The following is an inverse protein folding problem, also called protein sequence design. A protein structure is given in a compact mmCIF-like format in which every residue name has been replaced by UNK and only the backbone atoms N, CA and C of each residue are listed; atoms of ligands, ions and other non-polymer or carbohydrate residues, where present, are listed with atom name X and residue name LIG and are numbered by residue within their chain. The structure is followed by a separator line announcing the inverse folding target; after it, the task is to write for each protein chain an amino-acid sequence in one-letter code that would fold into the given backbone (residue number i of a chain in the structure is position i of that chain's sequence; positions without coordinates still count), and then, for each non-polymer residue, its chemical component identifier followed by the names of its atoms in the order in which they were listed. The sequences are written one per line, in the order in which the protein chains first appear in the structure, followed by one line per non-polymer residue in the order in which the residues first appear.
data_IF_332010281011
#
_entry.id   IF_332010281011
#
_cell.length_a   1.000
_cell.length_b   1.000
_cell.length_c   1.000
_cell.angle_alpha   90.00
_cell.angle_beta   90.00
_cell.angle_gamma   90.00
#
_symmetry.space_group_name_H-M   'P 1'
#
loop_
_entity.id
_entity.type
_entity.pdbx_description
1 polymer ?
#
# COMPACT_ATOMS: atom_id res chain seq x y z
N UNK A 1 -15.91 34.22 -21.23
CA UNK A 1 -14.70 33.23 -20.65
C UNK A 1 -14.57 33.31 -19.20
N UNK A 2 -15.19 32.49 -18.65
CA UNK A 2 -14.69 32.30 -17.22
C UNK A 2 -13.59 31.98 -16.91
N UNK A 3 -13.16 32.85 -16.00
CA UNK A 3 -11.77 32.80 -15.59
C UNK A 3 -11.68 31.07 -15.06
N UNK A 4 -11.35 29.91 -14.84
CA UNK A 4 -11.95 29.11 -14.25
C UNK A 4 -10.21 29.31 -12.76
N UNK A 5 -11.03 29.61 -11.52
CA UNK A 5 -10.70 29.91 -10.53
C UNK A 5 -9.96 29.23 -9.98
N UNK A 6 -8.60 29.33 -10.01
CA UNK A 6 -7.76 28.26 -9.00
C UNK A 6 -8.54 28.32 -7.72
N UNK A 7 -8.51 26.78 -7.44
CA UNK A 7 -9.34 26.79 -6.09
C UNK A 7 -8.38 27.41 -4.83
N UNK A 8 -9.40 27.58 -4.02
CA UNK A 8 -8.71 28.88 -2.58
C UNK A 8 -8.41 27.36 -1.92
N UNK A 9 -6.82 27.20 -2.28
CA UNK A 9 -5.84 26.86 -1.48
C UNK A 9 -4.34 26.48 -1.86
N UNK A 10 -3.86 26.13 -0.70
CA UNK A 10 -2.48 26.26 -1.13
C UNK A 10 -1.94 25.12 -1.72
N UNK A 11 -0.34 25.71 -2.94
CA UNK A 11 0.06 24.70 -3.19
C UNK A 11 0.90 23.28 -2.00
N UNK A 12 0.65 22.48 -2.63
CA UNK A 12 1.60 21.52 -1.51
C UNK A 12 2.94 21.82 -1.14
N UNK A 13 3.80 22.79 -1.91
CA UNK A 13 5.00 23.54 -1.17
C UNK A 13 4.99 24.76 0.06
N UNK A 14 3.58 25.18 -0.20
CA UNK A 14 3.29 26.14 0.92
C UNK A 14 2.88 25.39 1.97
N UNK A 15 1.84 24.67 2.24
CA UNK A 15 1.37 23.31 2.96
C UNK A 15 2.49 23.09 3.40
N UNK A 16 3.60 22.76 3.05
CA UNK A 16 4.56 22.00 3.30
C UNK A 16 4.94 23.01 4.27
N UNK A 17 5.36 23.74 3.63
CA UNK A 17 6.49 25.04 5.06
C UNK A 17 5.69 25.18 5.99
N UNK A 18 4.17 24.87 6.46
CA UNK A 18 3.14 25.69 7.26
C UNK A 18 3.25 24.22 8.52
N UNK A 19 3.15 23.24 7.77
CA UNK A 19 3.14 22.03 8.11
C UNK A 19 4.32 21.43 8.67
N UNK A 20 5.28 21.76 8.44
CA UNK A 20 6.89 21.20 8.45
C UNK A 20 6.89 20.11 7.56
N UNK A 21 6.01 19.61 7.16
CA UNK A 21 6.13 18.11 6.60
C UNK A 21 6.10 18.25 4.91
N UNK A 22 7.14 17.20 4.33
CA UNK A 22 7.61 17.42 2.97
C UNK A 22 6.04 17.31 1.79
N UNK A 23 6.70 18.49 0.88
CA UNK A 23 5.43 17.96 -0.51
C UNK A 23 5.08 16.97 -1.14
N UNK A 24 6.30 15.81 -0.88
CA UNK A 24 6.21 14.82 -1.56
C UNK A 24 5.48 13.56 -0.60
N UNK A 25 5.49 13.82 1.17
CA UNK A 25 4.34 13.29 2.08
C UNK A 25 3.13 13.50 2.33
N UNK A 26 3.24 15.04 1.77
CA UNK A 26 1.39 15.14 1.03
C UNK A 26 0.99 14.63 0.54
N UNK A 27 1.68 14.67 -0.61
CA UNK A 27 1.47 13.69 -1.84
C UNK A 27 0.99 12.57 -2.17
N UNK A 28 1.50 11.99 -1.15
CA UNK A 28 1.72 10.57 -0.80
C UNK A 28 0.32 10.32 0.12
N UNK A 29 0.25 11.10 1.56
CA UNK A 29 -1.29 10.72 1.87
C UNK A 29 -2.20 11.53 1.45
N UNK A 30 -2.12 12.23 0.67
CA UNK A 30 -3.42 12.55 -0.42
C UNK A 30 -3.83 11.39 -1.74
N UNK A 31 -2.56 11.07 -1.97
CA UNK A 31 -3.04 10.19 -3.30
C UNK A 31 -3.74 8.48 -2.66
N UNK A 32 -3.59 8.20 -1.30
CA UNK A 32 -4.06 7.59 -0.02
C UNK A 32 -5.30 7.70 0.32
N UNK A 33 -5.80 9.00 -0.05
CA UNK A 33 -6.75 9.38 0.53
C UNK A 33 -7.29 9.57 2.20
N UNK A 34 -6.00 10.25 2.71
CA UNK A 34 -5.66 10.24 3.99
C UNK A 34 -6.04 11.64 4.75
N UNK A 35 -5.92 12.42 3.53
CA UNK A 35 -5.91 13.82 3.84
C UNK A 35 -7.85 14.49 2.76
N UNK A 36 -8.88 14.05 3.06
CA UNK A 36 -9.86 13.97 2.64
C UNK A 36 -10.30 15.55 2.01
N UNK A 37 -9.85 16.41 2.77
CA UNK A 37 -9.68 18.40 2.73
C UNK A 37 -9.01 18.58 1.52
N UNK A 38 -8.14 17.74 0.83
CA UNK A 38 -6.89 18.11 0.07
C UNK A 38 -7.91 18.16 -1.53
N UNK A 39 -7.85 19.37 -2.07
CA UNK A 39 -8.48 19.34 -3.21
C UNK A 39 -7.68 19.38 -4.78
N UNK A 40 -8.61 19.12 -5.55
CA UNK A 40 -7.40 18.92 -7.16
C UNK A 40 -8.42 19.95 -7.70
N UNK A 41 -7.30 20.53 -8.52
CA UNK A 41 -7.49 21.73 -9.79
C UNK A 41 -8.34 20.27 -11.46
N UNK A 42 -8.74 21.01 -12.12
CA UNK A 42 -8.68 21.30 -13.33
C UNK A 42 -7.45 19.58 -14.08
N UNK A 43 -6.75 20.23 -14.05
CA UNK A 43 -5.54 19.55 -13.67
C UNK A 43 -4.78 18.79 -13.44
N UNK A 44 -5.40 18.43 -12.05
CA UNK A 44 -4.73 17.06 -11.39
C UNK A 44 -3.82 17.65 -10.22
N UNK A 45 -3.76 18.52 -10.06
CA UNK A 45 -2.66 19.23 -9.21
C UNK A 45 -3.43 19.34 -7.85
N UNK A 46 -2.38 18.85 -7.21
CA UNK A 46 -3.06 18.58 -5.34
C UNK A 46 -3.11 19.68 -4.61
N UNK A 47 -3.97 20.75 -4.08
CA UNK A 47 -4.00 21.76 -2.89
C UNK A 47 -4.48 21.66 -1.64
N UNK A 48 -4.05 22.04 -0.40
CA UNK A 48 -4.77 21.87 0.62
C UNK A 48 -5.56 23.42 1.04
N UNK A 49 -7.24 23.38 1.44
CA UNK A 49 -7.38 24.66 2.20
C UNK A 49 -6.33 25.12 3.32
N UNK A 50 -6.03 26.43 3.52
CA UNK A 50 -5.19 27.48 3.99
C UNK A 50 -6.21 26.75 5.30
N UNK A 51 -6.94 26.99 5.79
CA UNK A 51 -7.94 26.90 6.99
C UNK A 51 -7.82 25.65 7.58
N UNK A 52 -7.31 24.36 6.66
CA UNK A 52 -7.30 23.01 7.00
C UNK A 52 -6.25 22.25 6.73
N UNK A 53 -5.15 23.10 6.75
CA UNK A 53 -2.96 22.31 6.72
C UNK A 53 -3.37 21.21 7.79
N UNK A 54 -3.14 20.59 7.59
CA UNK A 54 -2.80 19.29 9.09
C UNK A 54 -1.74 19.31 9.97
N UNK A 55 -1.54 19.41 10.72
CA UNK A 55 -0.51 19.52 11.54
C UNK A 55 0.26 18.71 11.44
N UNK A 56 2.17 19.06 11.95
CA UNK A 56 2.91 17.78 11.93
C UNK A 56 3.11 16.57 12.33
N UNK A 57 1.94 16.65 13.64
CA UNK A 57 1.52 15.59 14.60
C UNK A 57 0.68 14.72 13.92
N UNK A 58 -0.48 15.18 13.13
CA UNK A 58 -1.49 14.86 12.40
C UNK A 58 -0.56 13.89 11.54
N UNK A 59 -0.03 14.48 10.68
CA UNK A 59 0.82 13.85 9.40
C UNK A 59 1.47 12.81 9.75
N UNK A 60 2.49 12.77 11.10
CA UNK A 60 3.27 11.81 11.30
C UNK A 60 2.21 10.64 12.05
N UNK A 61 1.57 10.96 12.49
CA UNK A 61 0.50 9.99 13.16
C UNK A 61 -0.27 9.13 11.74
N UNK A 62 -0.90 9.88 10.95
CA UNK A 62 -1.31 9.03 9.48
C UNK A 62 -0.35 8.44 8.75
N UNK A 63 1.43 8.53 8.74
CA UNK A 63 2.42 7.58 8.02
C UNK A 63 2.57 6.87 9.41
N UNK A 64 2.57 6.74 10.29
CA UNK A 64 2.78 5.81 11.32
C UNK A 64 1.59 4.46 11.15
N UNK A 65 0.49 4.88 11.76
CA UNK A 65 -0.49 3.97 11.19
C UNK A 65 -0.25 3.55 9.94
N UNK A 66 -0.04 4.50 8.51
CA UNK A 66 -0.25 3.46 7.47
C UNK A 66 0.61 2.65 7.58
N UNK A 67 2.20 2.82 7.56
CA UNK A 67 3.34 1.70 7.69
C UNK A 67 3.14 0.54 8.54
N UNK A 68 2.36 0.90 9.81
CA UNK A 68 1.81 -0.35 10.72
C UNK A 68 0.84 -1.39 9.64
N UNK A 69 -0.46 -0.68 8.97
CA UNK A 69 -1.16 -1.26 8.36
C UNK A 69 -0.41 -2.44 7.70
N UNK A 70 0.19 -1.50 6.61
CA UNK A 70 0.60 -2.26 6.00
C UNK A 70 1.73 -3.57 6.24
N UNK A 71 2.68 -3.32 7.56
CA UNK A 71 3.20 -4.59 8.29
C UNK A 71 2.31 -5.94 8.78
N UNK A 72 0.88 -5.19 9.13
CA UNK A 72 0.78 -6.57 9.40
C UNK A 72 0.02 -7.06 8.25
N UNK A 73 -0.12 -6.30 7.17
CA UNK A 73 -1.12 -6.84 6.05
C UNK A 73 0.42 -7.67 5.55
N UNK A 74 1.39 -7.96 5.41
CA UNK A 74 2.59 -7.90 4.78
C UNK A 74 2.42 -9.49 5.93
N UNK A 75 2.86 -9.71 7.15
CA UNK A 75 2.44 -10.84 8.41
C UNK A 75 1.19 -11.80 7.78
N UNK A 76 -0.01 -10.90 7.38
CA UNK A 76 -0.92 -11.67 7.33
C UNK A 76 -1.07 -12.97 5.81
N UNK A 77 -0.01 -11.79 4.94
CA UNK A 77 0.37 -12.74 3.50
C UNK A 77 1.44 -13.46 3.58
N UNK A 78 1.92 -13.18 4.23
CA UNK A 78 3.30 -14.58 4.69
C UNK A 78 2.73 -15.84 5.37
N UNK A 79 1.51 -15.54 6.29
CA UNK A 79 1.11 -16.50 6.97
C UNK A 79 0.08 -17.14 6.15
N UNK A 80 -0.23 -16.58 4.74
CA UNK A 80 -0.76 -17.54 3.65
C UNK A 80 -0.37 -18.43 2.74
N UNK A 81 0.92 -16.99 2.93
CA UNK A 81 2.14 -18.28 1.88
C UNK A 81 2.65 -19.13 2.39
N UNK A 82 2.76 -19.59 3.56
CA UNK A 82 2.46 -20.75 4.25
C UNK A 82 2.34 -21.79 4.16
N UNK A 83 0.47 -21.33 4.50
CA UNK A 83 -0.82 -22.86 4.04
C UNK A 83 -0.40 -23.33 2.62
N UNK A 84 -0.26 -21.90 1.69
CA UNK A 84 0.06 -22.42 0.40
C UNK A 84 1.12 -23.61 -0.14
N UNK A 85 1.76 -23.40 0.86
CA UNK A 85 3.43 -24.12 0.41
C UNK A 85 3.16 -25.73 0.67
N UNK A 86 2.20 -25.75 1.95
CA UNK A 86 1.54 -26.88 3.05
C UNK A 86 0.88 -27.60 1.56
N UNK A 87 -0.06 -27.06 1.04
CA UNK A 87 -1.09 -27.47 0.72
C UNK A 87 -0.01 -27.92 -0.53
N UNK A 88 0.48 -27.35 -1.50
CA UNK A 88 1.83 -27.86 -2.53
C UNK A 88 2.55 -28.98 -1.93
N UNK A 89 3.01 -28.94 -0.95
CA UNK A 89 3.45 -30.40 -0.39
C UNK A 89 2.71 -31.63 0.25
N UNK A 90 1.58 -31.38 -0.02
CA UNK A 90 1.01 -32.69 0.25
C UNK A 90 0.21 -33.06 -0.94
N UNK A 91 -0.12 -31.97 -1.62
CA UNK A 91 -0.27 -32.51 -3.09
C UNK A 91 1.02 -33.58 -4.28
N UNK A 92 2.66 -32.70 -3.66
CA UNK A 92 3.84 -33.46 -4.11
C UNK A 92 3.57 -35.06 -3.03
N UNK A 93 3.47 -35.09 -2.14
CA UNK A 93 3.67 -36.67 -0.73
C UNK A 93 2.51 -37.56 -1.59
N UNK A 94 1.07 -36.75 -1.76
CA UNK A 94 0.15 -37.86 -2.48
C UNK A 94 0.36 -38.31 -3.91
N UNK A 95 1.17 -37.72 -4.76
CA UNK A 95 1.80 -37.85 -6.10
C UNK A 95 2.76 -38.65 -6.12
N UNK A 96 3.50 -38.81 -5.03
CA UNK A 96 4.88 -40.17 -4.71
C UNK A 96 3.75 -41.30 -4.18
N UNK A 97 2.58 -41.51 -3.19
CA UNK A 97 1.89 -42.51 -2.74
C UNK A 97 0.87 -43.10 -3.61
N UNK A 98 0.89 -41.56 -4.72
CA UNK A 98 -0.25 -42.65 -5.51
C UNK A 98 -0.12 -42.49 -6.89
N UNK A 99 1.36 -42.68 -7.76
CA UNK A 99 2.03 -42.38 -8.87
C UNK A 99 1.27 -42.48 -10.02
N UNK A 100 -0.36 -43.06 -10.07
CA UNK A 100 -1.46 -43.47 -11.00
C UNK A 100 -2.26 -42.58 -11.02
N UNK A 101 -2.41 -41.47 -10.08
CA UNK A 101 -3.74 -40.62 -9.89
C UNK A 101 -3.18 -39.65 -10.64
N UNK A 102 -3.66 -38.81 -10.89
CA UNK A 102 -3.95 -36.79 -11.40
C UNK A 102 -3.23 -36.10 -10.43
N UNK A 103 -2.09 -35.42 -10.86
CA UNK A 103 -1.38 -34.07 -10.12
C UNK A 103 -2.46 -33.44 -9.12
N UNK A 104 -2.32 -33.34 -7.89
CA UNK A 104 -2.68 -31.95 -7.50
C UNK A 104 -3.07 -30.92 -7.97
N UNK A 105 -4.43 -30.21 -7.35
CA UNK A 105 -4.39 -28.54 -7.83
C UNK A 105 -4.01 -27.83 -7.26
N UNK A 106 -3.33 -27.63 -6.18
CA UNK A 106 -2.47 -26.47 -5.86
C UNK A 106 -0.87 -26.77 -6.23
N UNK A 107 -0.75 -27.79 -6.28
CA UNK A 107 0.71 -28.25 -7.35
C UNK A 107 0.49 -27.78 -8.56
N UNK A 108 -0.41 -28.01 -9.66
CA UNK A 108 -0.70 -27.52 -10.57
C UNK A 108 -1.49 -26.10 -10.94
N UNK A 109 -1.58 -25.37 -9.36
CA UNK A 109 -1.62 -24.20 -9.72
C UNK A 109 -0.79 -23.45 -9.18
N UNK A 110 0.06 -23.80 -8.58
CA UNK A 110 1.57 -23.03 -7.91
C UNK A 110 2.07 -21.64 -8.57
N UNK A 111 2.22 -21.65 -9.80
CA UNK A 111 2.85 -20.46 -10.73
C UNK A 111 1.55 -19.93 -11.45
N UNK A 112 0.03 -20.44 -10.99
CA UNK A 112 -1.23 -19.44 -11.88
C UNK A 112 -1.51 -18.12 -11.75
N UNK A 113 -1.81 -17.01 -12.02
CA UNK A 113 -2.15 -16.19 -11.69
C UNK A 113 -3.40 -16.32 -11.75
N UNK A 114 -4.17 -16.69 -12.70
CA UNK A 114 -5.73 -17.19 -12.24
C UNK A 114 -6.10 -18.02 -11.10
N UNK A 115 -7.38 -17.47 -10.60
CA UNK A 115 -7.99 -18.23 -9.69
C UNK A 115 -8.76 -19.39 -10.60
N UNK A 116 -8.21 -20.66 -9.97
CA UNK A 116 -8.80 -21.95 -10.57
C UNK A 116 -10.23 -22.53 -9.45
N UNK A 117 -11.38 -21.71 -9.98
CA UNK A 117 -12.71 -21.82 -9.48
C UNK A 117 -12.47 -20.49 -8.22
N UNK A 118 -13.58 -19.98 -8.03
CA UNK A 118 -14.00 -18.85 -7.74
C UNK A 118 -13.85 -18.59 -6.37
N UNK A 119 -13.06 -19.32 -5.78
CA UNK A 119 -12.65 -18.95 -4.26
C UNK A 119 -10.75 -19.62 -3.68
N UNK A 120 -9.61 -20.21 -4.48
CA UNK A 120 -9.22 -20.41 -4.17
C UNK A 120 -7.92 -19.33 -4.60
N UNK A 121 -6.98 -18.44 -3.67
CA UNK A 121 -6.21 -17.77 -4.34
C UNK A 121 -4.66 -18.73 -3.96
N UNK A 122 -4.07 -18.68 -5.28
CA UNK A 122 -2.64 -19.37 -5.58
C UNK A 122 -1.78 -18.33 -4.61
N UNK A 123 -0.31 -19.27 -4.42
CA UNK A 123 0.79 -19.21 -4.32
C UNK A 123 1.43 -17.73 -4.97
N UNK A 124 1.29 -18.14 -5.98
CA UNK A 124 1.26 -16.85 -7.13
C UNK A 124 1.03 -15.69 -7.07
N UNK A 125 -0.56 -15.72 -6.70
CA UNK A 125 -1.25 -14.80 -6.69
C UNK A 125 -0.91 -13.98 -5.18
N UNK A 126 -0.88 -14.73 -3.83
CA UNK A 126 -0.35 -14.22 -2.51
C UNK A 126 0.60 -13.73 -2.67
N UNK A 127 1.99 -14.23 -3.57
CA UNK A 127 3.34 -13.81 -3.89
C UNK A 127 3.23 -12.18 -4.00
N UNK A 128 2.36 -11.59 -5.39
CA UNK A 128 2.59 -10.62 -6.01
C UNK A 128 1.20 -9.52 -5.10
N UNK A 129 0.73 -10.14 -4.22
CA UNK A 129 0.04 -9.19 -3.15
C UNK A 129 1.30 -8.50 -2.58
N UNK A 130 2.34 -9.79 -1.94
CA UNK A 130 2.95 -9.26 -0.56
C UNK A 130 4.18 -8.16 -1.62
N UNK A 131 4.07 -8.72 -2.66
CA UNK A 131 5.37 -7.33 -3.16
C UNK A 131 4.78 -5.80 -3.64
N UNK A 132 3.60 -5.68 -3.56
CA UNK A 132 2.36 -4.56 -3.77
C UNK A 132 2.33 -4.36 -2.26
N UNK A 133 2.62 -4.88 -1.34
CA UNK A 133 2.12 -4.23 0.19
C UNK A 133 3.86 -3.85 0.34
N UNK A 134 4.24 -5.11 -0.06
CA UNK A 134 5.68 -4.51 -0.01
C UNK A 134 6.51 -2.78 -0.33
N UNK A 135 6.15 -2.94 -1.69
CA UNK A 135 6.74 -1.11 -2.29
C UNK A 135 5.60 -0.40 -0.95
N UNK A 136 4.20 -0.56 -0.69
CA UNK A 136 3.68 0.50 0.33
C UNK A 136 4.61 0.43 1.91
N UNK A 137 5.01 -0.64 2.07
CA UNK A 137 6.02 -0.42 3.38
C UNK A 137 6.96 0.20 3.35
N UNK A 138 7.65 0.10 1.92
CA UNK A 138 9.05 1.12 1.67
C UNK A 138 8.80 2.54 1.34
N UNK A 139 7.19 2.76 1.09
CA UNK A 139 7.14 3.99 0.55
C UNK A 139 6.54 5.06 1.63
N UNK A 140 5.71 4.23 2.99
CA UNK A 140 5.78 5.22 4.35
C UNK A 140 6.47 4.96 5.06
N UNK A 141 7.83 4.07 5.10
CA UNK A 141 9.15 4.09 5.76
C UNK A 141 9.91 5.34 5.68
N UNK A 142 9.96 5.46 4.12
CA UNK A 142 10.80 6.19 3.54
C UNK A 142 9.98 7.87 3.96
N UNK A 143 8.70 7.90 3.80
CA UNK A 143 8.20 9.33 4.49
C UNK A 143 8.27 9.35 6.13
N UNK A 144 8.33 8.29 6.58
CA UNK A 144 8.52 8.28 8.03
C UNK A 144 10.14 8.55 8.98
N UNK A 145 10.88 8.27 7.74
CA UNK A 145 12.74 8.66 7.80
C UNK A 145 12.56 10.21 7.99
N UNK A 146 11.84 10.76 6.44
CA UNK A 146 12.02 12.16 6.03
C UNK A 146 11.27 12.73 7.21
N UNK A 147 9.89 12.35 7.70
CA UNK A 147 9.60 13.33 8.90
C UNK A 147 10.63 13.89 9.95
N UNK A 148 11.17 12.58 10.89
CA UNK A 148 12.16 11.87 11.81
C UNK A 148 13.42 12.87 11.59
N UNK A 149 14.05 13.07 10.33
CA UNK A 149 15.20 13.63 10.11
C UNK A 149 15.15 14.97 10.16
N UNK A 150 13.76 15.62 9.97
CA UNK A 150 13.60 17.06 10.78
C UNK A 150 13.53 17.13 11.84
N UNK A 151 12.88 16.09 13.00
CA UNK A 151 13.15 16.44 14.17
C UNK A 151 14.56 16.76 14.56
N UNK A 152 15.31 16.57 14.23
CA UNK A 152 16.60 16.18 14.48
C UNK A 152 17.58 18.01 14.04
N UNK A 153 17.12 18.25 12.70
CA UNK A 153 18.11 19.38 12.59
C UNK A 153 17.31 20.68 12.65
#
# INVERSE_FOLDING_TARGET
MTNPQEPQGLKLSEAAKLCGISADTLQLLIADELLPQALRSARGHAYLPAANVPTWQHCRQLVLRQRDRHLQRAADLIARVEVELEAIRNDITEARDHPAEPLGVDLLGATSYATYGNTTTTLAATLQQLDLVRMQIVRYHSALQAITDKDRG
#
